data_IF_914451677122
#
_entry.id   IF_914451677122
#
_cell.length_a   1.000
_cell.length_b   1.000
_cell.length_c   1.000
_cell.angle_alpha   90.00
_cell.angle_beta   90.00
_cell.angle_gamma   90.00
#
_symmetry.space_group_name_H-M   'P 1'
#
loop_
_entity.id
_entity.type
_entity.pdbx_description
1 polymer ?
#
# COMPACT_ATOMS: atom_id res chain seq x y z
N UNK A 1 -24.19 -2.00 10.53
CA UNK A 1 -23.39 -1.17 10.62
C UNK A 1 -23.06 -0.17 11.94
N UNK A 2 -21.75 -0.12 12.19
CA UNK A 2 -21.16 0.63 13.15
C UNK A 2 -19.83 0.41 13.43
N UNK A 3 -18.89 1.20 12.59
CA UNK A 3 -17.20 1.56 13.25
C UNK A 3 -16.74 1.79 12.10
N UNK A 4 -17.07 2.68 11.46
CA UNK A 4 -16.23 3.66 10.38
C UNK A 4 -15.95 4.71 11.18
N UNK A 5 -15.05 4.73 12.14
CA UNK A 5 -14.62 5.79 13.24
C UNK A 5 -14.66 7.13 11.91
N UNK A 6 -14.73 8.01 12.60
CA UNK A 6 -14.42 9.40 11.82
C UNK A 6 -12.82 9.83 11.55
N UNK A 7 -12.11 8.55 10.80
CA UNK A 7 -10.92 8.84 10.50
C UNK A 7 -10.97 9.73 9.41
N UNK A 8 -10.45 11.20 10.07
CA UNK A 8 -9.90 12.38 9.25
C UNK A 8 -9.43 11.98 7.87
N UNK A 9 -10.06 12.40 6.75
CA UNK A 9 -9.77 11.94 5.52
C UNK A 9 -8.28 12.58 5.41
N UNK A 10 -7.46 12.87 5.61
CA UNK A 10 -5.90 12.89 5.51
C UNK A 10 -5.33 12.05 5.51
N UNK A 11 -5.61 10.99 5.95
CA UNK A 11 -5.02 9.73 4.99
C UNK A 11 -5.25 9.74 3.35
N UNK A 12 -6.13 10.39 3.06
CA UNK A 12 -5.80 10.42 1.63
C UNK A 12 -5.04 10.94 0.89
N UNK A 13 -4.09 11.84 1.41
CA UNK A 13 -2.93 12.31 1.20
C UNK A 13 -1.75 11.50 1.01
N UNK A 14 -2.05 9.95 1.24
CA UNK A 14 -1.20 9.33 1.11
C UNK A 14 -1.36 7.81 0.59
N UNK A 15 -0.92 7.20 0.90
CA UNK A 15 -0.78 5.90 -0.13
C UNK A 15 -2.37 4.78 0.81
N UNK A 16 -3.02 4.42 0.14
CA UNK A 16 -3.99 3.75 1.19
C UNK A 16 -4.93 2.75 0.72
N UNK A 17 -5.72 1.62 1.52
CA UNK A 17 -6.33 0.75 1.09
C UNK A 17 -7.19 0.51 2.23
N UNK A 18 -8.55 0.23 2.35
CA UNK A 18 -9.00 -0.63 3.01
C UNK A 18 -9.22 -2.56 3.23
N UNK A 19 -8.22 -3.00 3.63
CA UNK A 19 -8.23 -4.45 3.94
C UNK A 19 -9.77 -4.75 3.98
N UNK A 20 -9.88 -6.57 3.20
CA UNK A 20 -11.33 -6.95 3.05
C UNK A 20 -11.68 -6.73 5.01
N UNK A 21 -11.43 -7.12 6.00
CA UNK A 21 -11.59 -6.64 6.80
C UNK A 21 -11.77 -5.23 7.66
N UNK A 22 -11.90 -4.65 6.51
CA UNK A 22 -12.36 -2.97 6.72
C UNK A 22 -11.67 -2.32 7.68
N UNK A 23 -10.51 -2.65 7.69
CA UNK A 23 -9.06 -1.90 8.34
C UNK A 23 -8.52 -0.95 7.66
N UNK A 24 -7.92 0.22 7.54
CA UNK A 24 -7.32 1.00 6.73
C UNK A 24 -5.99 0.91 7.06
N UNK A 25 -5.44 0.57 6.00
CA UNK A 25 -3.79 0.54 5.58
C UNK A 25 -3.27 1.90 4.84
N UNK A 26 -2.42 2.52 5.72
CA UNK A 26 -1.67 3.89 4.72
C UNK A 26 -0.35 3.83 5.72
N UNK A 27 0.52 4.65 4.28
CA UNK A 27 1.52 4.76 4.01
C UNK A 27 2.17 5.79 3.04
N UNK A 28 3.56 6.30 3.65
CA UNK A 28 3.89 7.55 2.63
C UNK A 28 4.31 6.76 0.86
N UNK A 29 4.44 7.88 0.63
CA UNK A 29 4.80 8.41 -0.98
C UNK A 29 6.48 8.66 -1.28
N UNK A 30 6.80 9.21 -0.06
CA UNK A 30 8.15 9.39 -0.06
C UNK A 30 8.64 9.30 1.14
N UNK A 31 9.92 9.50 1.48
CA UNK A 31 10.54 9.79 2.95
C UNK A 31 9.91 10.51 3.90
N UNK A 32 9.64 11.91 3.30
CA UNK A 32 8.83 12.92 3.86
C UNK A 32 7.33 12.71 4.30
N UNK A 33 6.81 12.26 3.56
CA UNK A 33 5.79 11.57 3.72
C UNK A 33 5.87 10.08 4.38
N UNK A 34 6.79 9.47 4.76
CA UNK A 34 7.00 8.12 5.57
C UNK A 34 7.01 9.32 7.35
N UNK A 35 7.82 9.91 7.26
CA UNK A 35 7.88 10.67 8.43
C UNK A 35 6.62 11.79 8.88
N UNK A 36 5.95 11.59 8.29
CA UNK A 36 4.01 12.25 8.25
C UNK A 36 3.22 11.31 8.68
N UNK A 37 3.57 10.38 8.22
CA UNK A 37 2.45 9.20 8.60
C UNK A 37 2.78 8.73 9.75
N UNK A 38 4.17 8.36 9.76
CA UNK A 38 4.57 7.81 11.64
C UNK A 38 3.79 8.82 12.38
N UNK A 39 3.88 10.33 12.52
CA UNK A 39 3.69 11.37 13.10
C UNK A 39 2.06 11.22 12.97
N UNK A 40 1.25 10.87 12.20
CA UNK A 40 -0.09 11.55 12.45
C UNK A 40 -0.68 10.25 12.28
N UNK A 41 -0.07 8.51 12.06
CA UNK A 41 -1.03 7.91 12.01
C UNK A 41 -0.75 6.52 13.12
N UNK A 42 0.70 6.77 13.51
CA UNK A 42 1.33 5.67 14.60
C UNK A 42 0.60 5.73 15.73
N UNK A 43 0.29 4.82 16.55
CA UNK A 43 -0.38 4.16 17.85
C UNK A 43 0.84 2.75 18.32
N UNK A 44 1.35 3.15 19.42
CA UNK A 44 1.86 1.66 19.98
C UNK A 44 1.68 -0.06 19.99
N UNK A 45 0.26 0.52 19.97
CA UNK A 45 -0.39 -0.79 19.24
C UNK A 45 -0.88 -1.07 18.37
N UNK A 46 -0.12 -0.69 17.06
CA UNK A 46 -0.75 -1.15 15.89
C UNK A 46 0.45 -1.82 14.73
N UNK A 47 -0.13 -2.25 14.08
CA UNK A 47 0.66 -2.92 13.49
C UNK A 47 1.38 -2.34 12.12
N UNK A 48 2.52 -2.84 11.80
CA UNK A 48 3.62 -2.17 11.26
C UNK A 48 4.33 -2.98 10.23
N UNK A 49 4.42 -2.59 8.60
CA UNK A 49 4.89 -3.59 7.65
C UNK A 49 5.26 -2.68 6.92
N UNK A 50 7.10 -3.51 6.56
CA UNK A 50 7.57 -2.83 5.80
C UNK A 50 8.99 -3.56 5.31
N UNK A 51 9.28 -3.67 4.41
CA UNK A 51 10.10 -4.74 3.50
C UNK A 51 11.40 -5.23 4.07
N UNK A 52 11.85 -6.43 4.38
CA UNK A 52 12.79 -6.59 5.31
C UNK A 52 14.47 -6.03 4.73
N UNK A 53 14.70 -5.32 3.08
CA UNK A 53 15.63 -4.90 2.80
C UNK A 53 14.85 -3.46 2.43
N UNK A 54 15.68 -2.13 2.80
CA UNK A 54 15.12 -1.25 2.48
C UNK A 54 14.62 -0.18 0.80
N UNK A 55 13.39 0.86 1.30
CA UNK A 55 13.07 1.18 -0.09
C UNK A 55 11.42 0.70 0.01
N UNK A 56 10.86 0.68 0.78
CA UNK A 56 9.01 0.51 1.12
C UNK A 56 8.54 1.61 1.95
N UNK A 57 7.14 1.48 1.77
CA UNK A 57 6.40 2.69 2.56
C UNK A 57 6.63 1.75 4.04
N UNK A 58 6.49 2.80 5.09
CA UNK A 58 6.26 2.00 6.13
C UNK A 58 4.07 2.13 6.44
N UNK A 59 3.67 0.84 5.84
CA UNK A 59 2.12 0.57 6.02
C UNK A 59 1.98 0.20 7.76
N UNK A 60 0.97 1.05 7.96
CA UNK A 60 0.37 1.01 9.27
C UNK A 60 -1.07 0.72 9.30
N UNK A 61 -1.27 -0.51 10.04
CA UNK A 61 -3.16 -1.04 9.89
C UNK A 61 -3.29 -0.24 11.13
N UNK A 62 -4.76 1.03 10.67
CA UNK A 62 -5.09 1.41 12.08
C UNK A 62 -6.03 0.53 12.82
N UNK A 63 -5.87 -0.62 13.19
CA UNK A 63 -6.01 -1.24 14.34
C UNK A 63 -5.08 -2.03 15.53
N UNK A 64 -5.82 -2.30 16.66
CA UNK A 64 -4.85 -3.02 17.53
C UNK A 64 -4.54 -4.40 17.20
N UNK A 65 -5.97 -5.12 17.15
CA UNK A 65 -5.73 -6.29 16.53
C UNK A 65 -6.17 -6.51 14.80
N UNK A 66 -5.25 -6.16 13.82
CA UNK A 66 -5.36 -6.78 12.95
C UNK A 66 -5.63 -8.49 12.56
N UNK A 67 -6.85 -8.73 11.56
CA UNK A 67 -6.96 -9.99 11.42
C UNK A 67 -5.60 -10.96 10.50
N UNK A 68 -4.97 -11.72 10.41
CA UNK A 68 -4.34 -12.80 9.82
C UNK A 68 -4.25 -12.25 8.30
N UNK A 69 -5.79 -12.03 7.92
CA UNK A 69 -6.06 -11.27 6.31
C UNK A 69 -5.34 -10.05 5.88
N UNK A 70 -5.66 -9.11 6.92
CA UNK A 70 -5.32 -7.64 7.06
C UNK A 70 -4.33 -7.43 7.12
N UNK A 71 -3.28 -8.59 7.72
CA UNK A 71 -1.96 -8.66 7.56
C UNK A 71 -1.02 -9.05 6.63
N UNK A 72 -1.86 -9.96 6.05
CA UNK A 72 -1.34 -10.67 4.52
C UNK A 72 -1.98 -9.38 3.31
N UNK A 73 -2.67 -8.80 3.35
CA UNK A 73 -3.14 -7.84 2.68
C UNK A 73 -1.99 -6.41 3.02
N UNK A 74 -1.88 -6.06 3.55
CA UNK A 74 -0.97 -4.85 3.67
C UNK A 74 0.51 -5.29 3.51
N UNK A 75 0.78 -6.87 3.71
CA UNK A 75 2.64 -7.14 3.36
C UNK A 75 2.37 -7.02 1.67
N UNK A 76 1.32 -7.62 1.09
CA UNK A 76 1.30 -7.82 -0.21
C UNK A 76 1.50 -5.97 -0.92
N UNK A 77 0.57 -5.24 -0.33
CA UNK A 77 0.18 -4.19 -0.52
C UNK A 77 2.02 -2.93 -0.31
N UNK A 78 2.59 -3.21 0.46
CA UNK A 78 3.84 -3.17 0.89
C UNK A 78 4.57 -3.42 -0.07
N UNK A 79 4.94 -4.71 -0.22
CA UNK A 79 5.81 -5.34 -1.38
C UNK A 79 5.96 -4.84 -2.56
N UNK A 80 3.97 -4.63 -2.87
CA UNK A 80 3.86 -3.67 -4.41
C UNK A 80 4.36 -2.35 -4.83
N UNK A 81 4.82 -2.05 -3.30
CA UNK A 81 5.26 -0.29 -3.60
C UNK A 81 6.67 0.12 -3.15
N UNK A 82 6.74 -1.09 -3.30
CA UNK A 82 8.42 -1.38 -2.41
C UNK A 82 10.10 -1.12 -4.11
N UNK A 83 11.06 -0.94 -3.47
CA UNK A 83 12.13 -1.12 -4.51
C UNK A 83 12.59 -2.33 -5.20
N UNK A 84 11.69 -3.46 -4.02
CA UNK A 84 12.14 -4.95 -4.42
C UNK A 84 10.56 -4.84 -5.84
N UNK A 85 10.40 -4.28 -5.51
CA UNK A 85 8.90 -4.79 -6.78
C UNK A 85 9.58 -4.03 -7.98
N UNK A 86 10.39 -2.69 -7.97
CA UNK A 86 11.01 -2.46 -9.18
C UNK A 86 11.94 -3.08 -9.75
N UNK A 87 12.90 -3.92 -9.01
CA UNK A 87 14.23 -5.49 -9.31
C UNK A 87 13.26 -6.75 -9.92
N UNK A 88 12.03 -6.92 -9.91
CA UNK A 88 11.39 -7.25 -10.33
C UNK A 88 11.39 -9.11 -9.42
N UNK A 89 11.36 -8.73 -8.07
CA UNK A 89 11.18 -9.68 -7.21
C UNK A 89 10.09 -10.39 -6.93
N UNK A 90 9.70 -12.16 -7.56
CA UNK A 90 9.02 -12.83 -7.37
C UNK A 90 8.14 -12.94 -5.98
N UNK A 91 8.83 -12.80 -5.23
CA UNK A 91 8.81 -12.86 -3.96
C UNK A 91 9.28 -12.18 -2.68
N UNK A 92 8.62 -11.26 -2.13
CA UNK A 92 9.31 -10.13 -1.18
C UNK A 92 9.25 -10.79 0.23
N UNK A 93 10.29 -10.56 0.79
CA UNK A 93 9.95 -10.42 2.54
C UNK A 93 9.61 -9.01 3.40
N UNK A 94 8.53 -9.76 4.44
CA UNK A 94 8.00 -8.27 5.13
C UNK A 94 7.94 -8.37 6.16
N UNK A 95 8.09 -7.41 7.07
CA UNK A 95 8.43 -7.53 8.17
C UNK A 95 7.24 -7.15 9.11
N UNK A 96 6.98 -7.77 9.53
CA UNK A 96 5.46 -7.21 10.67
C UNK A 96 6.30 -7.00 12.26
N UNK A 97 5.93 -5.72 13.17
CA UNK A 97 6.03 -5.23 14.07
C UNK A 97 4.94 -4.13 14.62
N UNK A 98 5.20 -4.20 15.91
CA UNK A 98 4.36 -2.77 16.44
C UNK A 98 4.63 -1.35 16.26
N UNK A 99 3.84 -0.55 16.65
CA UNK A 99 4.18 0.82 16.58
C UNK A 99 4.90 1.21 17.84
N UNK A 100 5.01 0.08 18.93
CA UNK A 100 5.73 0.24 19.92
C UNK A 100 7.10 -0.05 19.88
N UNK A 101 7.71 -0.91 19.06
CA UNK A 101 9.03 -1.15 18.19
C UNK A 101 9.68 -0.26 17.68
N UNK A 102 9.31 0.73 16.57
CA UNK A 102 10.02 1.72 16.40
C UNK A 102 10.65 3.14 16.78
N UNK A 103 11.34 3.30 16.35
CA UNK A 103 12.24 4.45 17.10
C UNK A 103 13.05 5.72 16.15
N UNK A 104 12.98 7.04 16.22
CA UNK A 104 13.84 7.86 15.48
C UNK A 104 15.06 8.54 15.85
N UNK A 105 16.39 7.92 15.64
CA UNK A 105 17.59 8.65 16.84
C UNK A 105 18.27 9.78 15.68
N UNK A 106 18.48 11.00 16.51
CA UNK A 106 18.82 12.18 15.55
C UNK A 106 20.02 11.69 14.60
N UNK A 107 20.55 11.16 14.33
CA UNK A 107 21.56 10.66 13.50
C UNK A 107 20.34 10.22 12.48
N UNK A 108 19.84 9.47 12.36
CA UNK A 108 19.10 9.21 11.08
C UNK A 108 18.34 9.73 9.93
N UNK A 109 18.77 10.07 9.07
CA UNK A 109 17.87 10.47 7.76
C UNK A 109 16.62 10.65 7.72
N UNK A 110 15.68 11.95 7.04
CA UNK A 110 14.52 11.38 6.55
C UNK A 110 14.16 10.17 6.23
N UNK A 111 12.76 9.61 6.70
CA UNK A 111 12.41 8.77 6.07
C UNK A 111 13.01 7.17 6.91
N UNK A 112 14.31 7.54 7.32
CA UNK A 112 14.67 6.31 8.13
C UNK A 112 14.28 5.82 9.34
N UNK A 113 13.74 4.94 9.80
CA UNK A 113 13.47 4.53 11.10
C UNK A 113 14.05 3.02 11.99
N UNK A 114 14.15 3.02 13.31
CA UNK A 114 14.99 1.83 13.60
C UNK A 114 14.03 0.93 14.22
N UNK A 115 13.72 -0.05 14.47
CA UNK A 115 12.95 -1.47 15.00
C UNK A 115 13.89 -1.99 16.53
N UNK A 116 13.35 -2.16 17.00
CA UNK A 116 13.68 -2.59 18.79
C UNK A 116 12.90 -4.22 18.48
N UNK A 117 13.96 -5.40 19.00
CA UNK A 117 13.28 -6.05 19.50
C UNK A 117 12.97 -6.98 18.41
N UNK A 118 12.18 -8.64 18.29
CA UNK A 118 11.81 -9.41 17.32
C UNK A 118 10.90 -8.80 16.23
N UNK A 119 11.11 -9.34 15.78
CA UNK A 119 10.21 -8.99 13.95
C UNK A 119 9.51 -10.18 13.86
N UNK A 120 8.56 -10.56 13.15
CA UNK A 120 7.64 -11.79 12.40
C UNK A 120 8.20 -11.37 11.19
N UNK A 121 8.72 -11.99 10.02
CA UNK A 121 8.13 -12.12 8.48
C UNK A 121 7.43 -12.48 8.09
N UNK A 122 6.83 -12.33 7.03
CA UNK A 122 6.03 -13.08 5.84
C UNK A 122 6.81 -12.72 4.67
N UNK A 123 6.78 -13.94 3.96
CA UNK A 123 6.47 -14.08 2.30
C UNK A 123 5.47 -13.90 1.23
N UNK A 124 5.33 -12.69 0.83
CA UNK A 124 4.35 -12.46 -0.19
C UNK A 124 4.64 -11.93 -1.73
N UNK A 125 3.29 -12.50 -2.67
CA UNK A 125 3.56 -12.41 -3.92
C UNK A 125 2.99 -11.24 -3.95
N UNK A 126 3.38 -10.29 -5.07
CA UNK A 126 3.22 -9.03 -4.86
C UNK A 126 1.89 -8.89 -6.32
N UNK A 127 1.46 -8.53 -6.23
CA UNK A 127 -0.27 -9.15 -7.09
C UNK A 127 -0.96 -8.01 -6.49
N UNK A 128 -1.74 -6.87 -7.55
CA UNK A 128 -2.34 -5.96 -7.51
C UNK A 128 -3.35 -6.48 -8.36
N UNK A 129 -4.96 -5.80 -7.90
CA UNK A 129 -6.16 -5.35 -8.97
C UNK A 129 -6.57 -4.16 -8.64
N UNK A 130 -6.85 -3.70 -9.70
CA UNK A 130 -7.38 -2.31 -9.55
C UNK A 130 -8.82 -1.98 -9.22
N UNK A 131 -9.23 -1.33 -8.27
CA UNK A 131 -10.97 -1.39 -7.69
C UNK A 131 -11.27 0.31 -7.07
N UNK A 132 -12.77 0.44 -7.44
CA UNK A 132 -13.03 1.88 -6.71
C UNK A 132 -12.93 1.64 -5.02
N UNK A 133 -12.27 1.92 -4.50
CA UNK A 133 -12.75 2.15 -2.94
C UNK A 133 -13.02 3.62 -2.29
N UNK A 134 -13.93 3.83 -1.74
CA UNK A 134 -14.25 4.97 -1.06
C UNK A 134 -14.90 6.11 -2.67
N UNK A 135 -14.84 5.75 -3.89
CA UNK A 135 -15.12 6.53 -4.54
C UNK A 135 -13.43 6.85 -5.67
N UNK A 136 -12.72 6.04 -5.29
CA UNK A 136 -11.53 6.32 -5.56
C UNK A 136 -10.81 4.99 -6.51
N UNK A 137 -10.07 5.26 -7.28
CA UNK A 137 -9.68 4.67 -7.67
C UNK A 137 -8.30 4.16 -7.04
N UNK A 138 -8.13 2.58 -6.71
CA UNK A 138 -6.90 2.38 -5.68
C UNK A 138 -6.27 0.66 -6.86
N UNK A 139 -5.63 0.73 -6.20
CA UNK A 139 -4.74 -0.50 -6.51
C UNK A 139 -4.31 -1.20 -5.04
N UNK A 140 -4.93 -2.42 -5.26
CA UNK A 140 -5.00 -3.14 -3.80
C UNK A 140 -4.77 -4.72 -3.54
N UNK A 141 -4.19 -5.30 -3.19
CA UNK A 141 -3.82 -6.43 -2.62
C UNK A 141 -5.05 -7.18 -3.57
N UNK A 142 -4.21 -8.13 -4.51
CA UNK A 142 -5.29 -8.95 -5.38
C UNK A 142 -6.31 -10.43 -4.68
N UNK A 143 -6.01 -10.60 -3.45
CA UNK A 143 -6.52 -11.64 -2.51
C UNK A 143 -7.90 -10.68 -1.90
N UNK A 144 -8.45 -9.31 -2.43
CA UNK A 144 -9.40 -8.55 -1.82
C UNK A 144 -10.23 -9.30 -3.30
N UNK A 145 -11.71 -9.63 -2.15
CA UNK A 145 -12.46 -9.91 -3.06
C UNK A 145 -14.12 -8.94 -3.93
N UNK A 146 -13.75 -8.44 -4.50
CA UNK A 146 -14.30 -6.71 -5.28
C UNK A 146 -14.16 -7.18 -6.81
N UNK A 147 -15.20 -6.54 -7.59
CA UNK A 147 -14.91 -6.32 -8.63
C UNK A 147 -13.80 -5.67 -9.34
N UNK A 148 -12.98 -6.32 -9.81
CA UNK A 148 -11.82 -5.83 -10.33
C UNK A 148 -11.99 -5.11 -12.03
N UNK A 149 -11.48 -3.81 -12.61
CA UNK A 149 -11.38 -2.93 -13.40
C UNK A 149 -10.22 -3.29 -13.56
N UNK A 150 -9.25 -4.21 -13.63
CA UNK A 150 -7.66 -4.57 -14.11
C UNK A 150 -6.72 -5.16 -12.68
N UNK A 151 -6.24 -6.45 -13.38
CA UNK A 151 -5.36 -7.26 -12.84
C UNK A 151 -3.84 -5.86 -12.72
N UNK A 152 -2.85 -6.01 -11.81
CA UNK A 152 -1.40 -5.24 -12.00
C UNK A 152 -0.64 -6.03 -11.31
N UNK A 153 0.03 -6.39 -11.82
CA UNK A 153 1.54 -7.32 -11.76
C UNK A 153 2.87 -6.57 -12.16
N UNK A 154 3.95 -7.19 -12.06
CA UNK A 154 5.26 -6.60 -12.26
C UNK A 154 5.52 -7.00 -13.82
N UNK A 155 5.75 -6.24 -14.93
CA UNK A 155 6.31 -6.33 -16.15
C UNK A 155 6.90 -5.60 -16.63
N UNK A 156 6.29 -4.78 -18.18
CA UNK A 156 7.85 -3.98 -18.54
C UNK A 156 6.81 -3.11 -19.46
N UNK A 157 5.42 -2.73 -18.66
CA UNK A 157 5.20 -1.75 -19.31
C UNK A 157 5.39 -0.31 -18.40
N UNK A 158 6.03 0.80 -19.34
CA UNK A 158 6.41 2.73 -18.49
C UNK A 158 4.65 2.70 -17.72
N UNK A 159 5.10 3.21 -16.54
CA UNK A 159 3.72 3.53 -15.99
C UNK A 159 2.69 4.34 -16.63
N UNK A 160 3.56 5.40 -17.28
CA UNK A 160 2.22 5.85 -17.94
C UNK A 160 1.92 5.19 -19.21
N UNK A 161 2.48 3.98 -19.77
CA UNK A 161 1.73 3.12 -21.23
C UNK A 161 0.49 2.20 -20.22
N UNK A 162 1.18 1.95 -18.96
CA UNK A 162 -0.02 1.18 -18.11
C UNK A 162 -0.82 1.72 -17.77
N UNK A 163 -0.83 3.19 -17.62
CA UNK A 163 -2.14 4.38 -17.54
C UNK A 163 -2.70 3.87 -18.79
N UNK A 164 -2.54 4.64 -20.00
CA UNK A 164 -2.81 4.50 -20.90
C UNK A 164 -4.10 3.24 -21.26
N UNK A 165 -3.75 1.99 -21.09
CA UNK A 165 -3.88 1.19 -20.55
C UNK A 165 -5.03 0.60 -20.04
N UNK A 166 -4.94 0.67 -19.18
CA UNK A 166 -6.12 0.81 -17.60
C UNK A 166 -7.21 1.95 -17.89
N UNK A 167 -6.93 2.93 -18.42
CA UNK A 167 -7.97 4.47 -19.34
C UNK A 167 -8.74 3.84 -20.20
N UNK A 168 -8.02 3.05 -21.54
CA UNK A 168 -9.21 2.10 -22.59
C UNK A 168 -9.64 1.44 -21.77
N UNK A 169 -9.43 0.32 -20.68
CA UNK A 169 -10.55 -0.59 -20.29
C UNK A 169 -11.22 -0.01 -19.67
N UNK A 170 -11.15 1.19 -18.95
CA UNK A 170 -12.29 1.39 -17.88
C UNK A 170 -13.56 2.15 -18.62
N UNK A 171 -13.02 3.19 -19.82
CA UNK A 171 -14.18 3.71 -20.66
C UNK A 171 -14.94 2.92 -21.50
N UNK A 172 -14.38 1.40 -21.69
CA UNK A 172 -15.32 0.63 -22.00
C UNK A 172 -16.54 -0.32 -21.26
N UNK A 173 -16.26 -0.02 -19.49
CA UNK A 173 -17.07 -0.54 -18.88
C UNK A 173 -17.81 0.42 -18.30
N UNK A 174 -16.93 1.71 -17.98
CA UNK A 174 -17.76 2.33 -17.22
C UNK A 174 -17.45 4.01 -18.11
N UNK A 175 -18.66 4.75 -18.25
CA UNK A 175 -18.60 5.97 -18.63
C UNK A 175 -18.13 7.08 -17.81
N UNK A 176 -17.24 6.96 -16.33
CA UNK A 176 -16.60 7.66 -15.46
C UNK A 176 -15.79 8.40 -16.08
N UNK A 177 -15.86 9.73 -15.35
CA UNK A 177 -14.60 10.30 -15.92
C UNK A 177 -13.34 10.37 -15.13
N UNK A 178 -12.85 9.00 -14.92
CA UNK A 178 -11.10 8.91 -14.40
C UNK A 178 -10.33 9.77 -14.92
N UNK A 179 -9.66 10.05 -14.67
CA UNK A 179 -8.56 11.29 -15.15
C UNK A 179 -7.11 10.82 -14.62
N UNK A 180 -6.23 10.49 -16.67
CA UNK A 180 -4.84 9.81 -15.94
C UNK A 180 -4.35 10.01 -14.94
N UNK A 181 -4.64 11.36 -14.27
CA UNK A 181 -3.69 11.78 -12.86
C UNK A 181 -4.39 10.50 -11.29
N UNK A 182 -5.87 10.29 -11.67
CA UNK A 182 -6.55 8.89 -11.10
C UNK A 182 -5.75 7.61 -10.94
N UNK A 183 -5.68 7.54 -12.45
CA UNK A 183 -4.38 6.08 -12.58
C UNK A 183 -3.55 6.38 -11.88
N UNK A 184 -2.62 6.83 -12.09
CA UNK A 184 -1.38 7.10 -12.20
C UNK A 184 -1.39 7.43 -10.50
N UNK A 185 -1.95 7.86 -9.69
CA UNK A 185 -1.86 8.04 -8.36
C UNK A 185 -2.33 6.75 -7.68
N UNK A 186 -3.00 6.14 -8.23
CA UNK A 186 -4.05 4.18 -7.79
C UNK A 186 -2.74 3.64 -7.55
N UNK A 187 -1.87 3.42 -9.17
CA UNK A 187 -0.90 2.36 -9.43
C UNK A 187 0.54 2.51 -8.82
N UNK A 188 1.05 1.44 -8.55
CA UNK A 188 2.90 1.60 -8.59
C UNK A 188 3.59 2.50 -9.54
N UNK A 189 4.84 2.54 -8.79
CA UNK A 189 5.37 3.11 -9.56
C UNK A 189 6.41 2.32 -10.46
N UNK A 190 7.17 2.63 -11.76
CA UNK A 190 8.00 1.63 -12.78
C UNK A 190 7.22 0.85 -13.35
N UNK A 191 7.86 -0.36 -14.20
CA UNK A 191 7.45 -1.42 -15.33
C UNK A 191 6.40 -2.14 -14.91
N UNK A 192 5.05 -2.17 -15.20
CA UNK A 192 3.49 -2.83 -14.69
C UNK A 192 3.26 -3.24 -15.74
N UNK A 193 2.37 -4.61 -15.78
CA UNK A 193 1.70 -5.49 -16.63
C UNK A 193 0.66 -5.40 -16.22
N UNK A 194 -0.51 -4.98 -17.21
CA UNK A 194 -2.33 -4.91 -16.72
C UNK A 194 -2.58 -5.67 -17.92
N UNK A 195 -3.57 -6.47 -16.74
CA UNK A 195 -4.43 -7.75 -17.55
C UNK A 195 -6.05 -7.41 -17.47
#
# INVERSE_FOLDING_TARGET
MNKLINLDRKYENYRWFFTSGGVLAVGGKSDEQNESVISNFLRPEYVILHTTEPGSPFIILQSKNPGKKDIEEAGIFCACFSKQWKEGKKEINVDIFKGSQIYKAKSMKTGTFGVKGEKKTIKVKPELILIIQNGKLRAVPKTIKEEKLAEIKQGRLKKEQATEKILKKIKNIYHFPFSKEDVMSAIPSDKLDVK
#
